data_IF_241895513920
#
_entry.id   IF_241895513920
#
_cell.length_a   1.000
_cell.length_b   1.000
_cell.length_c   1.000
_cell.angle_alpha   90.00
_cell.angle_beta   90.00
_cell.angle_gamma   90.00
#
_symmetry.space_group_name_H-M   'P 1'
#
loop_
_entity.id
_entity.type
_entity.pdbx_description
1 polymer ?
#
# COMPACT_ATOMS: atom_id res chain seq x y z
N UNK A 1 -15.57 -9.44 6.78
CA UNK A 1 -16.98 -9.41 6.38
C UNK A 1 -17.15 -10.49 5.57
N UNK A 2 -17.31 -11.19 4.79
CA UNK A 2 -17.32 -11.98 3.50
C UNK A 2 -17.93 -13.53 4.00
N UNK A 3 -17.18 -13.55 5.73
CA UNK A 3 -17.92 -14.79 6.51
C UNK A 3 -19.17 -14.19 6.89
N UNK A 4 -19.40 -12.71 7.14
CA UNK A 4 -20.80 -12.47 7.92
C UNK A 4 -21.84 -12.39 6.46
N UNK A 5 -21.04 -12.30 5.67
CA UNK A 5 -22.41 -12.55 4.49
C UNK A 5 -22.60 -13.53 4.15
N UNK A 6 -21.90 -15.05 4.04
CA UNK A 6 -21.93 -16.39 4.64
C UNK A 6 -23.19 -16.68 5.37
N UNK A 7 -22.45 -16.23 6.44
CA UNK A 7 -23.56 -16.92 7.68
C UNK A 7 -24.70 -16.09 7.58
N UNK A 8 -25.17 -14.91 6.98
CA UNK A 8 -26.43 -14.15 7.03
C UNK A 8 -27.20 -14.83 5.52
N UNK A 9 -26.35 -15.25 4.62
CA UNK A 9 -27.05 -16.07 3.37
C UNK A 9 -27.58 -17.39 3.94
N UNK A 10 -26.66 -18.23 4.47
CA UNK A 10 -26.90 -19.59 4.67
C UNK A 10 -27.31 -20.05 5.77
N UNK A 11 -27.56 -19.67 6.94
CA UNK A 11 -28.20 -19.78 8.13
C UNK A 11 -29.56 -18.41 7.91
N UNK A 12 -29.08 -17.33 7.57
CA UNK A 12 -30.49 -16.44 8.21
C UNK A 12 -31.02 -16.24 6.74
N UNK A 13 -31.08 -17.17 5.34
CA UNK A 13 -32.34 -16.55 4.70
C UNK A 13 -31.87 -15.38 3.90
N UNK A 14 -30.99 -14.71 3.88
CA UNK A 14 -30.67 -13.56 3.38
C UNK A 14 -29.89 -13.83 1.84
N UNK A 15 -31.16 -12.48 1.20
CA UNK A 15 -30.42 -12.65 0.06
C UNK A 15 -28.77 -12.24 -0.45
N UNK A 16 -28.05 -11.73 -1.42
CA UNK A 16 -26.76 -11.44 -0.90
C UNK A 16 -26.97 -9.94 -1.25
N UNK A 17 -28.57 -8.91 -1.37
CA UNK A 17 -28.36 -7.75 -1.10
C UNK A 17 -28.97 -7.15 -0.05
N UNK A 18 -29.35 -8.26 0.49
CA UNK A 18 -29.66 -8.48 2.14
C UNK A 18 -28.65 -8.08 3.09
N UNK A 19 -27.49 -9.27 3.12
CA UNK A 19 -26.29 -9.43 3.46
C UNK A 19 -25.28 -8.17 3.38
N UNK A 20 -25.77 -7.26 2.08
CA UNK A 20 -24.70 -6.60 2.16
C UNK A 20 -25.25 -5.23 3.15
N UNK A 21 -26.70 -5.13 3.17
CA UNK A 21 -27.29 -4.27 4.30
C UNK A 21 -26.27 -4.72 5.10
N UNK A 22 -26.80 -5.67 5.57
CA UNK A 22 -26.47 -5.83 7.06
C UNK A 22 -25.08 -5.64 7.16
N UNK A 23 -24.20 -6.15 6.68
CA UNK A 23 -22.81 -5.22 6.33
C UNK A 23 -22.20 -4.23 6.36
N UNK A 24 -23.00 -3.21 5.54
CA UNK A 24 -22.93 -2.19 5.75
C UNK A 24 -23.60 -1.19 7.22
N UNK A 25 -25.00 -2.15 7.77
CA UNK A 25 -24.78 -1.31 9.04
C UNK A 25 -24.00 -1.62 10.10
N UNK A 26 -23.10 -3.27 9.93
CA UNK A 26 -22.32 -3.17 10.86
C UNK A 26 -21.26 -2.50 10.72
N UNK A 27 -20.38 -2.27 9.72
CA UNK A 27 -19.70 -0.84 9.18
C UNK A 27 -19.54 0.46 9.32
N UNK A 28 -20.57 0.75 9.45
CA UNK A 28 -21.08 2.42 9.88
C UNK A 28 -22.01 2.74 11.61
N UNK A 29 -21.79 1.43 12.60
CA UNK A 29 -22.09 1.09 13.51
C UNK A 29 -23.22 2.11 13.81
N UNK A 30 -24.51 1.90 12.69
CA UNK A 30 -25.41 2.96 13.05
C UNK A 30 -26.82 1.99 14.05
N UNK A 31 -26.73 2.01 15.60
CA UNK A 31 -27.66 1.24 16.44
C UNK A 31 -28.76 0.84 16.09
N UNK A 32 -30.02 2.09 15.44
CA UNK A 32 -31.05 1.63 14.81
C UNK A 32 -30.91 0.27 13.44
N UNK A 33 -30.03 0.87 12.53
CA UNK A 33 -30.19 -0.59 11.75
C UNK A 33 -29.41 -1.85 11.64
N UNK A 34 -28.92 -1.70 13.17
CA UNK A 34 -28.55 -3.00 13.63
C UNK A 34 -29.35 -3.97 14.45
N UNK A 35 -30.21 -2.90 15.18
CA UNK A 35 -31.58 -3.70 15.90
C UNK A 35 -32.33 -4.33 14.97
N UNK A 36 -32.71 -3.42 13.85
CA UNK A 36 -33.23 -4.28 12.77
C UNK A 36 -33.43 -5.12 11.64
N UNK A 37 -31.52 -5.26 12.13
CA UNK A 37 -31.03 -6.14 11.15
C UNK A 37 -31.26 -7.82 12.58
N UNK A 38 -30.82 -7.16 13.77
CA UNK A 38 -30.87 -7.95 14.64
C UNK A 38 -32.50 -9.43 14.76
N UNK A 39 -33.27 -8.57 14.72
CA UNK A 39 -34.38 -8.98 15.05
C UNK A 39 -34.63 -10.07 13.09
N UNK A 40 -34.38 -9.72 11.69
CA UNK A 40 -34.83 -10.22 10.97
C UNK A 40 -33.46 -11.20 10.77
N UNK A 41 -32.87 -11.38 11.49
CA UNK A 41 -31.59 -12.73 11.28
C UNK A 41 -31.72 -13.94 12.11
N UNK A 42 -32.31 -13.32 13.33
CA UNK A 42 -32.45 -14.13 14.63
C UNK A 42 -34.07 -14.89 13.84
N UNK A 43 -35.02 -14.33 13.50
CA UNK A 43 -36.22 -14.82 12.79
C UNK A 43 -36.14 -15.66 11.04
N UNK A 44 -34.65 -15.59 10.75
CA UNK A 44 -34.40 -15.76 9.68
C UNK A 44 -33.49 -17.22 9.91
N UNK A 45 -32.73 -17.33 10.81
CA UNK A 45 -32.12 -18.81 11.46
C UNK A 45 -33.92 -19.57 11.96
N UNK A 46 -34.30 -19.29 12.62
CA UNK A 46 -35.34 -20.15 13.18
C UNK A 46 -36.17 -20.88 11.91
N UNK A 47 -36.24 -20.12 11.08
CA UNK A 47 -37.17 -20.46 9.66
C UNK A 47 -36.11 -20.90 8.90
N UNK A 48 -34.66 -20.73 8.36
CA UNK A 48 -34.36 -21.72 7.85
C UNK A 48 -33.50 -22.76 8.24
N UNK A 49 -32.64 -23.18 9.83
CA UNK A 49 -32.01 -23.94 10.34
C UNK A 49 -32.81 -24.47 11.55
N UNK A 50 -33.75 -23.57 11.99
CA UNK A 50 -34.89 -24.70 12.68
C UNK A 50 -33.71 -24.53 14.14
N UNK A 51 -32.78 -23.47 14.53
CA UNK A 51 -32.21 -23.05 16.10
C UNK A 51 -33.13 -22.49 17.03
N UNK A 52 -32.82 -22.62 18.13
CA UNK A 52 -33.58 -22.03 19.07
C UNK A 52 -33.02 -20.62 19.14
N UNK A 53 -34.23 -19.25 19.95
CA UNK A 53 -34.05 -18.05 19.73
C UNK A 53 -32.65 -17.45 20.32
N UNK A 54 -32.12 -18.47 21.38
CA UNK A 54 -31.06 -18.00 22.99
C UNK A 54 -30.08 -18.39 21.17
N UNK A 55 -29.64 -19.48 20.71
CA UNK A 55 -28.46 -19.81 19.76
C UNK A 55 -28.61 -18.77 18.93
N UNK A 56 -29.40 -17.88 17.96
CA UNK A 56 -29.90 -17.17 17.11
C UNK A 56 -28.97 -16.30 17.60
N UNK A 57 -29.83 -15.58 18.61
CA UNK A 57 -28.98 -14.15 19.27
C UNK A 57 -27.35 -14.38 19.93
N UNK A 58 -26.91 -15.58 20.40
CA UNK A 58 -25.65 -15.51 20.96
C UNK A 58 -24.78 -15.57 19.32
N UNK A 59 -25.64 -15.45 18.33
CA UNK A 59 -24.37 -16.10 16.90
C UNK A 59 -24.94 -14.66 16.83
N UNK A 60 -25.83 -14.16 16.55
CA UNK A 60 -25.89 -12.08 16.56
C UNK A 60 -24.92 -11.79 16.74
N UNK A 61 -24.98 -11.34 18.62
CA UNK A 61 -24.05 -11.23 19.56
C UNK A 61 -22.26 -10.81 18.99
N UNK A 62 -21.81 -12.14 18.72
CA UNK A 62 -20.70 -12.26 18.33
C UNK A 62 -20.56 -11.73 17.14
N UNK A 63 -20.87 -12.10 15.87
CA UNK A 63 -21.23 -11.40 14.67
C UNK A 63 -21.00 -9.74 15.06
N UNK A 64 -21.99 -9.09 15.60
CA UNK A 64 -22.10 -7.65 16.00
C UNK A 64 -20.37 -7.08 16.96
N UNK A 65 -20.12 -8.27 18.11
CA UNK A 65 -18.98 -7.69 18.39
C UNK A 65 -18.06 -7.99 17.76
N UNK A 66 -17.65 -8.76 16.43
CA UNK A 66 -16.83 -8.65 15.50
C UNK A 66 -16.74 -7.56 14.49
N UNK A 67 -18.04 -6.92 14.01
CA UNK A 67 -18.18 -6.41 12.90
C UNK A 67 -17.58 -5.14 13.02
N UNK A 68 -17.09 -4.47 14.50
CA UNK A 68 -16.19 -3.63 14.53
C UNK A 68 -14.78 -3.92 14.14
N UNK A 69 -13.79 -5.13 14.14
CA UNK A 69 -13.00 -5.53 13.28
C UNK A 69 -12.70 -6.11 12.09
N UNK A 70 -14.39 -6.09 11.15
CA UNK A 70 -14.38 -6.97 9.92
C UNK A 70 -14.01 -5.99 9.19
N UNK A 71 -12.96 -6.81 8.34
CA UNK A 71 -12.01 -6.19 7.25
C UNK A 71 -12.23 -7.30 5.85
N UNK A 72 -12.30 -6.40 4.53
CA UNK A 72 -12.31 -7.43 3.38
C UNK A 72 -11.38 -8.00 3.45
N UNK A 73 -11.76 -9.50 3.23
CA UNK A 73 -10.43 -10.66 3.19
C UNK A 73 -10.31 -10.19 1.70
N UNK A 74 -10.27 -10.21 0.91
CA UNK A 74 -10.04 -10.34 -0.84
C UNK A 74 -9.27 -8.64 -0.30
N UNK A 75 -9.48 -7.79 0.09
CA UNK A 75 -8.32 -6.16 0.83
C UNK A 75 -6.97 -6.85 1.57
N UNK A 76 -7.35 -7.05 2.46
CA UNK A 76 -6.27 -8.41 3.15
C UNK A 76 -5.32 -8.91 2.16
N UNK A 77 -5.91 -9.88 1.82
CA UNK A 77 -4.82 -10.75 0.80
C UNK A 77 -3.90 -9.80 -0.30
N UNK A 78 -4.68 -9.16 -0.98
CA UNK A 78 -3.97 -8.11 -1.97
C UNK A 78 -2.77 -7.45 -1.64
N UNK A 79 -2.89 -7.24 -0.29
CA UNK A 79 -2.04 -5.81 0.47
C UNK A 79 -1.19 -6.81 1.17
N UNK A 80 -0.99 -7.80 1.80
CA UNK A 80 -0.48 -9.21 2.18
C UNK A 80 0.89 -9.40 1.16
N UNK A 81 0.26 -9.78 0.07
CA UNK A 81 1.00 -10.28 -1.07
C UNK A 81 1.90 -9.11 -1.48
N UNK A 82 1.42 -7.55 -1.42
CA UNK A 82 2.48 -6.28 -1.80
C UNK A 82 3.25 -6.60 -0.67
N UNK A 83 3.08 -6.73 0.47
CA UNK A 83 3.74 -6.16 1.85
C UNK A 83 4.79 -7.28 1.67
N UNK A 84 4.78 -8.57 1.56
CA UNK A 84 5.42 -9.53 1.53
C UNK A 84 6.72 -9.57 0.51
N UNK A 85 6.10 -8.98 -1.16
CA UNK A 85 7.16 -8.82 -1.95
C UNK A 85 7.82 -7.31 -1.82
N UNK A 86 7.46 -6.16 -1.32
CA UNK A 86 8.53 -5.24 -0.77
C UNK A 86 9.22 -5.90 0.22
N UNK A 87 9.01 -6.52 1.36
CA UNK A 87 9.73 -6.98 2.66
C UNK A 87 10.86 -7.82 1.68
N UNK A 88 10.84 -8.50 1.13
CA UNK A 88 11.63 -9.72 0.40
C UNK A 88 13.01 -8.96 -0.40
N UNK A 89 12.14 -7.76 -0.81
CA UNK A 89 12.76 -6.79 -2.13
C UNK A 89 13.61 -5.91 -1.16
N UNK A 90 12.80 -5.73 -0.38
CA UNK A 90 13.94 -4.75 0.84
C UNK A 90 14.99 -5.65 1.38
N UNK A 91 15.12 -7.01 1.75
CA UNK A 91 15.52 -7.62 2.69
C UNK A 91 16.87 -8.61 1.41
N UNK A 92 16.68 -8.70 0.28
CA UNK A 92 17.30 -9.30 -1.05
C UNK A 92 17.76 -8.40 -1.92
N UNK A 93 17.56 -7.32 -2.21
CA UNK A 93 17.93 -6.55 -3.33
C UNK A 93 17.81 -5.03 -2.38
N UNK A 94 17.88 -4.37 -1.48
CA UNK A 94 18.26 -3.48 -0.46
C UNK A 94 18.57 -2.07 -1.20
N UNK A 95 19.47 -2.15 -2.13
CA UNK A 95 20.14 -1.16 -3.10
C UNK A 95 19.36 -0.64 -4.06
N UNK A 96 18.68 -1.74 -4.60
CA UNK A 96 17.53 -1.31 -5.86
C UNK A 96 16.63 -1.09 -5.46
N UNK A 97 16.24 -1.60 -4.23
CA UNK A 97 14.83 -1.43 -3.44
C UNK A 97 14.44 0.09 -3.06
N UNK A 98 15.63 0.36 -2.50
CA UNK A 98 15.81 2.05 -1.88
C UNK A 98 15.91 2.79 -2.56
N UNK A 99 17.11 2.62 -3.40
CA UNK A 99 16.86 3.79 -5.13
C UNK A 99 15.25 3.78 -5.47
N UNK A 100 14.88 2.50 -5.79
CA UNK A 100 13.27 2.96 -6.47
C UNK A 100 12.70 3.72 -5.97
N UNK A 101 12.62 3.28 -4.25
CA UNK A 101 11.58 4.52 -3.58
C UNK A 101 11.85 5.77 -3.14
N UNK A 102 13.54 5.90 -3.21
CA UNK A 102 13.81 7.06 -3.30
C UNK A 102 13.26 8.14 -4.68
N UNK A 103 13.15 7.17 -5.96
CA UNK A 103 12.72 7.91 -7.11
C UNK A 103 11.31 7.83 -6.69
N UNK A 104 10.63 7.12 -6.24
CA UNK A 104 9.36 7.42 -6.69
C UNK A 104 8.76 8.68 -5.72
N UNK A 105 9.70 9.07 -5.06
CA UNK A 105 9.52 10.12 -3.81
C UNK A 105 10.63 11.61 -4.10
N UNK A 106 10.85 11.54 -4.96
CA UNK A 106 12.14 12.67 -5.41
C UNK A 106 11.54 14.22 -4.96
N UNK A 107 10.40 14.24 -5.20
CA UNK A 107 10.08 15.58 -4.56
C UNK A 107 9.72 16.21 -3.04
N UNK A 108 9.82 15.13 -2.58
CA UNK A 108 9.71 15.29 -0.93
C UNK A 108 10.53 14.88 -0.29
N UNK A 109 11.12 15.69 0.09
CA UNK A 109 12.10 15.94 0.68
C UNK A 109 12.13 15.57 2.60
N UNK A 110 11.25 15.14 2.74
CA UNK A 110 11.37 14.81 4.45
C UNK A 110 11.51 13.46 3.73
N UNK A 111 10.73 12.68 3.35
CA UNK A 111 10.65 11.81 3.06
C UNK A 111 11.92 11.03 2.56
N UNK A 112 12.93 11.88 1.45
CA UNK A 112 14.20 11.42 1.26
C UNK A 112 15.29 11.50 2.07
N UNK A 113 14.82 12.68 2.93
CA UNK A 113 15.66 12.25 4.32
C UNK A 113 15.26 11.26 5.24
N UNK A 114 13.76 10.77 5.33
CA UNK A 114 14.20 9.59 6.10
C UNK A 114 14.61 8.22 5.12
N UNK A 115 14.40 8.25 4.10
CA UNK A 115 15.53 7.22 3.14
C UNK A 115 16.60 7.03 3.31
N UNK A 116 17.14 8.67 3.44
CA UNK A 116 18.74 8.71 3.07
C UNK A 116 19.39 7.72 4.67
N UNK A 117 18.58 8.31 5.81
CA UNK A 117 18.65 7.49 7.10
C UNK A 117 18.48 5.88 6.91
N UNK A 118 17.57 5.55 6.32
CA UNK A 118 17.35 4.17 6.46
C UNK A 118 18.49 3.00 5.62
N UNK A 119 18.92 4.18 4.50
CA UNK A 119 19.91 3.67 3.62
C UNK A 119 21.27 3.27 4.38
N UNK A 120 21.45 4.57 5.08
CA UNK A 120 23.10 4.47 6.32
C UNK A 120 22.29 3.53 7.14
N UNK A 121 21.18 3.11 7.53
CA UNK A 121 20.97 2.31 8.55
C UNK A 121 21.60 0.39 8.11
N UNK A 122 20.71 0.63 6.83
CA UNK A 122 21.51 -0.64 6.15
C UNK A 122 22.93 -1.07 5.67
N UNK A 123 23.87 -0.08 6.24
CA UNK A 123 25.01 0.32 5.53
C UNK A 123 25.51 0.09 3.71
N UNK A 124 24.51 1.05 3.58
CA UNK A 124 24.37 1.44 2.10
C UNK A 124 24.71 2.75 1.79
N UNK A 125 26.23 2.58 1.09
CA UNK A 125 26.21 4.32 0.99
C UNK A 125 25.80 4.98 0.04
N UNK A 126 25.53 6.21 0.18
CA UNK A 126 24.80 7.21 -0.52
C UNK A 126 25.65 8.43 -1.71
N UNK A 127 26.31 7.79 -2.35
CA UNK A 127 27.04 8.71 -3.37
C UNK A 127 26.89 9.69 -3.63
N UNK A 128 27.41 11.14 -3.77
CA UNK A 128 26.57 12.23 -3.93
C UNK A 128 26.50 12.42 -5.31
N UNK A 129 25.59 13.19 -5.89
CA UNK A 129 25.16 14.04 -7.86
C UNK A 129 26.73 14.05 -8.43
N UNK A 130 26.45 13.84 -9.62
CA UNK A 130 27.77 13.56 -10.23
C UNK A 130 26.73 13.91 -11.60
N UNK A 131 27.88 14.94 -12.58
CA UNK A 131 26.94 15.11 -14.00
C UNK A 131 27.20 14.15 -15.00
N UNK A 132 28.42 13.28 -15.07
CA UNK A 132 28.86 12.07 -15.69
C UNK A 132 28.18 11.11 -15.50
N UNK A 133 27.60 10.44 -13.77
CA UNK A 133 27.41 9.16 -13.55
C UNK A 133 26.14 9.11 -12.95
N UNK A 134 25.68 10.27 -12.68
CA UNK A 134 24.27 10.46 -11.63
C UNK A 134 23.21 10.28 -12.92
N UNK A 135 21.87 10.09 -12.73
CA UNK A 135 20.87 9.69 -13.81
C UNK A 135 19.81 10.41 -13.28
N UNK A 136 18.23 10.99 -13.51
CA UNK A 136 17.24 11.69 -13.26
C UNK A 136 16.94 11.04 -11.84
N UNK A 137 16.85 9.72 -11.62
CA UNK A 137 16.55 8.97 -10.50
C UNK A 137 17.78 8.72 -10.00
N UNK A 138 17.64 8.15 -8.40
CA UNK A 138 17.96 7.19 -7.70
C UNK A 138 18.89 6.04 -8.45
N UNK A 139 20.33 5.49 -8.68
CA UNK A 139 20.36 4.45 -8.92
C UNK A 139 21.19 3.81 -8.04
N UNK A 140 21.30 2.40 -7.91
CA UNK A 140 22.55 1.62 -7.33
C UNK A 140 23.48 1.49 -8.66
N UNK A 141 24.61 1.31 -7.79
CA UNK A 141 26.10 1.67 -8.17
C UNK A 141 27.08 0.77 -7.34
N UNK A 142 27.21 -0.37 -7.61
CA UNK A 142 28.34 -1.03 -7.44
C UNK A 142 28.38 -1.32 -5.92
N UNK A 143 26.86 -1.83 -5.14
CA UNK A 143 26.79 -1.55 -3.94
C UNK A 143 26.29 -0.23 -3.11
N UNK A 144 26.18 0.69 -3.79
CA UNK A 144 25.94 1.89 -3.25
C UNK A 144 24.36 2.19 -4.22
N UNK A 145 23.81 3.96 -3.49
CA UNK A 145 23.03 4.17 -4.01
C UNK A 145 23.52 5.73 -4.73
N UNK A 146 23.67 5.84 -6.10
CA UNK A 146 24.18 7.62 -6.49
C UNK A 146 22.71 8.14 -6.39
N UNK A 147 22.94 9.87 -6.09
CA UNK A 147 21.70 10.67 -5.87
C UNK A 147 21.50 11.30 -7.32
N UNK A 148 19.96 11.37 -7.32
CA UNK A 148 19.36 11.57 -8.41
C UNK A 148 19.46 13.27 -9.10
N UNK A 149 20.11 13.29 -10.04
CA UNK A 149 19.83 14.70 -10.87
C UNK A 149 18.34 15.47 -10.01
N UNK A 150 17.40 14.53 -10.85
CA UNK A 150 15.87 15.25 -10.60
C UNK A 150 15.35 15.58 -9.14
N UNK A 151 16.42 15.10 -7.95
CA UNK A 151 16.45 15.36 -6.41
C UNK A 151 17.00 16.54 -6.36
N UNK A 152 17.67 17.21 -6.98
CA UNK A 152 18.29 18.29 -6.54
C UNK A 152 17.36 19.30 -6.87
N UNK A 153 17.37 20.45 -5.32
CA UNK A 153 15.80 21.75 -5.39
C UNK A 153 16.47 22.43 -6.57
N UNK A 154 15.26 22.58 -7.12
CA UNK A 154 14.65 23.56 -7.96
C UNK A 154 15.85 23.23 -10.02
N UNK A 155 16.11 21.75 -9.72
CA UNK A 155 15.91 20.96 -10.79
C UNK A 155 14.97 20.54 -11.88
N UNK A 156 14.37 20.66 -12.73
CA UNK A 156 13.85 20.17 -13.60
C UNK A 156 14.06 18.83 -13.79
N UNK A 157 13.06 17.50 -14.11
CA UNK A 157 13.24 16.54 -13.80
C UNK A 157 13.70 16.33 -15.58
N UNK A 158 12.79 16.93 -16.16
CA UNK A 158 13.00 16.86 -17.93
C UNK A 158 14.25 17.38 -18.53
N UNK A 159 14.21 18.58 -17.90
CA UNK A 159 15.74 19.18 -18.11
C UNK A 159 16.93 18.34 -17.47
N UNK A 160 16.94 17.36 -16.77
CA UNK A 160 18.40 16.22 -16.73
C UNK A 160 17.71 15.03 -17.55
N UNK A 161 17.07 14.65 -17.94
CA UNK A 161 16.46 13.89 -18.60
C UNK A 161 17.17 14.17 -20.12
N UNK A 162 17.18 15.28 -20.69
CA UNK A 162 17.59 16.17 -22.11
C UNK A 162 19.43 16.09 -21.84
N UNK A 163 19.45 16.55 -20.64
CA UNK A 163 21.09 16.32 -20.02
C UNK A 163 21.75 15.16 -20.27
N UNK A 164 21.21 13.79 -19.76
CA UNK A 164 21.63 12.59 -19.78
C UNK A 164 21.23 12.04 -20.80
N UNK A 165 20.75 12.74 -22.30
CA UNK A 165 20.57 12.09 -23.37
C UNK A 165 21.49 13.12 -24.25
N UNK A 166 22.13 13.85 -23.68
CA UNK A 166 22.81 14.79 -24.56
C UNK A 166 24.04 13.87 -24.60
N UNK A 167 24.31 13.60 -23.64
CA UNK A 167 25.99 12.79 -23.00
C UNK A 167 25.56 11.59 -23.52
N UNK A 168 24.74 10.99 -23.93
CA UNK A 168 24.50 9.43 -24.40
C UNK A 168 25.19 9.77 -25.96
N UNK A 169 24.82 10.68 -26.54
CA UNK A 169 25.08 11.06 -27.61
C UNK A 169 26.37 11.90 -27.88
N UNK A 170 26.99 12.90 -27.16
CA UNK A 170 28.30 13.86 -27.34
C UNK A 170 29.26 12.78 -26.21
N UNK A 171 28.98 12.13 -25.27
CA UNK A 171 30.13 11.38 -24.45
C UNK A 171 30.31 12.35 -22.99
N UNK A 172 31.09 11.93 -21.88
CA UNK A 172 31.06 12.81 -21.17
C UNK A 172 31.44 13.96 -21.09
N UNK A 173 31.38 14.99 -20.16
CA UNK A 173 31.47 16.10 -20.29
C UNK A 173 32.48 16.32 -19.29
N UNK A 174 33.42 17.09 -20.23
CA UNK A 174 34.96 17.02 -19.29
C UNK A 174 35.47 18.26 -18.73
N UNK A 175 34.49 19.49 -18.83
CA UNK A 175 34.94 20.81 -18.06
C UNK A 175 33.36 21.28 -18.47
N UNK A 176 33.37 22.30 -17.18
CA UNK A 176 32.20 23.44 -17.43
C UNK A 176 31.91 23.96 -18.66
N UNK A 177 32.68 24.29 -19.49
CA UNK A 177 32.18 24.69 -20.65
C UNK A 177 31.65 23.77 -21.50
N UNK A 178 32.14 22.64 -21.38
CA UNK A 178 31.31 21.81 -22.36
C UNK A 178 30.25 20.95 -21.77
N UNK A 179 29.74 21.33 -20.78
CA UNK A 179 28.47 21.24 -20.25
C UNK A 179 27.33 22.39 -20.36
N UNK A 180 27.94 23.52 -20.90
CA UNK A 180 27.03 25.25 -21.31
C UNK A 180 26.85 24.86 -22.81
N UNK A 181 27.34 24.21 -23.29
CA UNK A 181 27.41 24.01 -24.54
C UNK A 181 26.13 22.75 -25.26
#
# INVERSE_FOLDING_TARGET
QEHVLRIARDLAGYTLGAADILRRAMGKKIKSEMDAQRKRFIDGILENVGGTPGTAKILFDQIEKFASYAFPKAHAATYALITYQTAYLKAHYPVEYMAALMTLDLHNTDKLTFFAREVKRLGIDLLPPDINQSHPGFRGENGAIRYALAALKNVGAGAMEALVEKKKKKGLYKNIFDFLE
#
